data_IF_769269836167
#
_entry.id   IF_769269836167
#
_cell.length_a   1.000
_cell.length_b   1.000
_cell.length_c   1.000
_cell.angle_alpha   90.00
_cell.angle_beta   90.00
_cell.angle_gamma   90.00
#
_symmetry.space_group_name_H-M   'P 1'
#
loop_
_entity.id
_entity.type
_entity.pdbx_description
1 polymer ?
#
# COMPACT_ATOMS: atom_id res chain seq x y z
N UNK A 1 -2.67 78.77 9.30
CA UNK A 1 -3.94 77.97 9.09
C UNK A 1 -3.10 76.82 8.14
N UNK A 2 -2.75 75.95 9.35
CA UNK A 2 -2.25 74.54 9.24
C UNK A 2 -2.60 73.42 8.61
N UNK A 3 -2.24 72.92 7.15
CA UNK A 3 -2.77 71.67 7.04
C UNK A 3 -1.81 70.89 6.14
N UNK A 4 -1.34 70.35 6.86
CA UNK A 4 -1.35 68.65 6.93
C UNK A 4 -0.40 67.91 5.60
N UNK A 5 1.09 67.09 6.52
CA UNK A 5 1.97 66.16 5.54
C UNK A 5 1.20 65.00 5.33
N UNK A 6 0.83 64.75 4.49
CA UNK A 6 1.23 62.98 3.84
C UNK A 6 1.80 62.33 3.27
N UNK A 7 2.92 62.07 4.00
CA UNK A 7 3.70 60.93 3.80
C UNK A 7 3.27 59.70 3.12
N UNK A 8 3.30 59.73 1.62
CA UNK A 8 2.96 58.55 0.86
C UNK A 8 3.75 57.67 0.55
N UNK A 9 4.14 56.68 1.60
CA UNK A 9 4.79 55.68 1.78
C UNK A 9 5.12 55.17 -0.03
N UNK A 10 5.85 55.32 -0.45
CA UNK A 10 6.43 54.45 -1.69
C UNK A 10 6.73 53.23 -1.32
N UNK A 11 5.47 52.22 -1.49
CA UNK A 11 5.67 50.83 -1.23
C UNK A 11 6.98 49.90 -2.01
N UNK A 12 7.44 49.83 -1.23
CA UNK A 12 8.70 48.48 -1.60
C UNK A 12 8.54 47.26 -2.43
N UNK A 13 7.84 47.27 -3.18
CA UNK A 13 7.41 46.21 -4.23
C UNK A 13 8.55 45.37 -4.50
N UNK A 14 8.76 44.40 -3.19
CA UNK A 14 9.56 43.11 -3.44
C UNK A 14 8.63 41.94 -4.03
N UNK A 15 9.09 41.90 -4.71
CA UNK A 15 8.83 40.93 -6.35
C UNK A 15 9.48 39.45 -6.17
N UNK A 16 8.41 39.00 -4.79
CA UNK A 16 9.06 37.55 -4.56
C UNK A 16 7.76 36.67 -4.72
N UNK A 17 8.24 36.36 -5.92
CA UNK A 17 7.56 34.56 -6.45
C UNK A 17 7.98 34.81 -8.26
N UNK A 18 7.71 33.51 -8.79
CA UNK A 18 7.53 32.61 -8.47
C UNK A 18 8.77 31.51 -8.39
N UNK A 19 9.27 30.91 -7.67
CA UNK A 19 9.46 29.37 -7.41
C UNK A 19 8.78 28.53 -8.31
N UNK A 20 8.55 28.52 -9.59
CA UNK A 20 7.52 27.30 -10.35
C UNK A 20 7.68 26.39 -9.87
N UNK A 21 6.41 26.05 -8.81
CA UNK A 21 6.65 24.30 -8.82
C UNK A 21 6.07 23.64 -9.57
N UNK A 22 7.25 22.25 -10.14
CA UNK A 22 7.05 22.06 -11.29
C UNK A 22 5.89 20.96 -11.00
N UNK A 23 4.64 21.22 -11.49
CA UNK A 23 3.26 20.66 -11.25
C UNK A 23 3.59 19.25 -12.30
N UNK A 24 4.22 18.15 -11.31
CA UNK A 24 4.63 16.70 -11.43
C UNK A 24 2.99 16.16 -11.35
N UNK A 25 2.31 16.02 -12.91
CA UNK A 25 1.18 15.46 -12.72
C UNK A 25 1.76 13.82 -13.08
N UNK A 26 1.12 12.94 -12.13
CA UNK A 26 1.40 11.39 -11.97
C UNK A 26 0.53 10.90 -13.53
N UNK A 27 0.67 9.69 -13.82
CA UNK A 27 -0.01 9.05 -15.13
C UNK A 27 -1.05 8.67 -14.49
N UNK A 28 -2.12 9.32 -15.38
CA UNK A 28 -3.30 8.21 -14.13
C UNK A 28 -3.46 6.47 -14.63
N UNK A 29 -2.66 6.03 -15.04
CA UNK A 29 -2.49 4.68 -15.66
C UNK A 29 -1.90 4.15 -14.50
N UNK A 30 -0.63 4.59 -13.45
CA UNK A 30 -0.21 4.44 -12.08
C UNK A 30 -1.52 4.86 -10.63
N UNK A 31 -2.41 5.08 -11.12
CA UNK A 31 -3.85 5.89 -10.31
C UNK A 31 -4.45 3.88 -9.60
N UNK A 32 -4.04 3.24 -9.35
CA UNK A 32 -4.51 1.83 -9.65
C UNK A 32 -4.28 0.87 -7.98
N UNK A 33 -5.30 0.59 -7.61
CA UNK A 33 -4.76 0.03 -6.23
C UNK A 33 -4.95 -1.57 -5.93
N UNK A 34 -4.11 -2.47 -6.39
CA UNK A 34 -4.06 -3.65 -6.77
C UNK A 34 -3.30 -3.98 -5.60
N UNK A 35 -3.77 -5.53 -5.72
CA UNK A 35 -2.69 -6.44 -4.92
C UNK A 35 -2.53 -7.57 -6.50
N UNK A 36 -1.49 -7.72 -6.54
CA UNK A 36 -0.53 -8.52 -7.91
C UNK A 36 0.13 -9.35 -7.35
N UNK A 37 0.44 -9.85 -6.40
CA UNK A 37 1.21 -11.12 -5.86
C UNK A 37 1.76 -11.30 -4.47
N UNK A 38 1.44 -12.19 -3.84
CA UNK A 38 1.71 -12.63 -2.64
C UNK A 38 3.23 -13.40 -2.17
N UNK A 39 3.47 -13.53 -1.09
CA UNK A 39 4.63 -14.59 -0.88
C UNK A 39 4.84 -14.27 1.02
N UNK A 40 4.81 -15.90 1.59
CA UNK A 40 4.81 -15.87 3.01
C UNK A 40 6.34 -16.51 3.24
N UNK A 41 6.57 -16.51 4.21
CA UNK A 41 7.84 -16.76 4.96
C UNK A 41 7.25 -17.53 6.11
N UNK A 42 8.05 -18.86 6.29
CA UNK A 42 7.91 -19.39 7.81
C UNK A 42 8.79 -19.05 8.51
N UNK A 43 8.85 -18.93 9.93
CA UNK A 43 10.14 -18.92 11.07
C UNK A 43 10.79 -20.18 10.40
N UNK A 44 12.43 -19.67 9.36
CA UNK A 44 13.21 -20.65 9.97
C UNK A 44 14.56 -19.62 9.48
N UNK A 45 15.79 -20.59 10.14
CA UNK A 45 17.36 -20.26 9.56
C UNK A 45 17.43 -19.68 8.19
N UNK A 46 16.69 -20.46 6.89
CA UNK A 46 16.87 -19.93 5.92
C UNK A 46 15.34 -20.02 5.05
N UNK A 47 15.21 -18.78 5.42
CA UNK A 47 13.29 -18.64 4.99
C UNK A 47 13.53 -18.45 3.22
N UNK A 48 12.39 -19.82 3.12
CA UNK A 48 11.86 -19.60 1.65
C UNK A 48 10.64 -19.64 1.63
N UNK A 49 10.16 -18.76 0.20
CA UNK A 49 8.71 -18.95 -0.01
C UNK A 49 7.74 -20.53 0.48
N UNK A 50 6.76 -20.28 1.37
CA UNK A 50 5.87 -21.40 1.46
C UNK A 50 4.56 -21.77 0.80
N UNK A 51 4.60 -20.89 0.18
CA UNK A 51 2.98 -20.82 -1.29
C UNK A 51 3.25 -22.21 -2.04
N UNK A 52 2.18 -22.62 -1.83
CA UNK A 52 1.93 -23.74 -2.53
C UNK A 52 1.53 -23.40 -3.96
N UNK A 53 0.40 -22.72 -3.56
CA UNK A 53 -0.87 -21.85 -5.21
C UNK A 53 -1.55 -20.97 -4.05
N UNK A 54 -1.69 -19.66 -5.22
CA UNK A 54 -2.52 -18.78 -4.70
C UNK A 54 -3.56 -18.44 -5.61
N UNK A 55 -4.42 -17.47 -5.80
CA UNK A 55 -5.62 -16.69 -6.10
C UNK A 55 -5.44 -15.55 -6.19
N UNK A 56 -5.68 -14.59 -6.89
CA UNK A 56 -6.19 -13.00 -6.54
C UNK A 56 -7.87 -12.74 -7.24
N UNK A 57 -8.65 -12.58 -6.72
CA UNK A 57 -9.82 -12.31 -7.48
C UNK A 57 -9.86 -10.70 -6.79
N UNK A 58 -9.82 -10.12 -8.05
CA UNK A 58 -9.91 -8.67 -8.50
C UNK A 58 -11.02 -8.32 -8.21
N UNK A 59 -12.16 -8.95 -8.71
CA UNK A 59 -13.64 -8.31 -8.42
C UNK A 59 -14.16 -8.08 -6.83
N UNK A 60 -13.79 -9.16 -6.08
CA UNK A 60 -14.32 -9.27 -4.36
C UNK A 60 -12.95 -8.58 -3.69
N UNK A 61 -12.09 -8.48 -4.46
CA UNK A 61 -10.56 -7.96 -3.26
C UNK A 61 -10.15 -8.63 -2.42
N UNK A 62 -10.22 -10.15 -3.22
CA UNK A 62 -9.63 -11.17 -2.15
C UNK A 62 -8.27 -11.80 -2.62
N UNK A 63 -7.63 -12.31 -1.37
CA UNK A 63 -6.50 -12.84 -2.24
C UNK A 63 -6.71 -14.39 -1.21
N UNK A 64 -6.29 -15.41 -1.71
CA UNK A 64 -6.42 -16.88 -1.38
C UNK A 64 -5.04 -17.30 -1.55
N UNK A 65 -3.75 -17.82 -0.45
CA UNK A 65 -3.16 -18.13 -0.30
C UNK A 65 -3.19 -19.50 0.48
N UNK A 66 -2.46 -20.58 -0.43
CA UNK A 66 -2.40 -22.01 0.11
C UNK A 66 -1.00 -22.59 0.65
N UNK A 67 -1.22 -22.85 1.58
CA UNK A 67 0.67 -23.55 2.59
C UNK A 67 0.42 -24.96 2.83
N UNK A 68 1.50 -25.81 2.70
CA UNK A 68 1.80 -26.90 3.02
C UNK A 68 0.33 -27.08 4.23
N UNK A 69 0.17 -28.56 5.01
CA UNK A 69 -0.52 -28.94 6.07
C UNK A 69 0.50 -28.95 7.12
N UNK A 70 -0.16 -28.69 8.13
CA UNK A 70 0.67 -28.29 9.08
C UNK A 70 1.68 -27.13 9.75
N UNK A 71 1.58 -26.34 8.74
CA UNK A 71 1.96 -25.00 8.83
C UNK A 71 1.37 -24.08 9.63
N UNK A 72 2.08 -23.34 11.19
CA UNK A 72 1.46 -22.72 12.15
C UNK A 72 1.56 -21.36 11.21
N UNK A 73 0.11 -21.02 11.04
CA UNK A 73 -0.22 -19.81 10.41
C UNK A 73 0.04 -18.12 11.34
N UNK A 74 -0.20 -18.78 12.63
CA UNK A 74 -0.05 -17.74 13.78
C UNK A 74 1.27 -16.96 13.81
N UNK A 75 2.35 -17.33 12.80
CA UNK A 75 3.30 -16.37 12.83
C UNK A 75 4.52 -16.24 12.09
N UNK A 76 3.59 -15.57 10.75
CA UNK A 76 4.10 -16.01 9.23
C UNK A 76 4.63 -14.24 9.05
N UNK A 77 5.85 -14.46 8.11
CA UNK A 77 6.57 -13.17 7.34
C UNK A 77 5.46 -13.38 5.97
N UNK A 78 4.57 -11.96 6.16
CA UNK A 78 3.74 -11.96 4.62
C UNK A 78 4.64 -10.71 4.28
N UNK A 79 4.60 -10.69 2.58
CA UNK A 79 4.87 -9.68 1.92
C UNK A 79 3.66 -9.68 0.29
N UNK A 80 3.31 -8.34 -0.16
CA UNK A 80 1.99 -8.53 -0.59
C UNK A 80 3.05 -7.46 -1.75
N UNK A 81 2.65 -7.68 -3.11
CA UNK A 81 3.08 -7.02 -4.13
C UNK A 81 1.57 -6.21 -4.42
N UNK A 82 2.01 -4.61 -4.29
CA UNK A 82 1.00 -3.66 -4.65
C UNK A 82 1.44 -3.44 -6.15
N UNK A 83 0.05 -2.61 -6.67
CA UNK A 83 0.21 -1.81 -7.86
C UNK A 83 1.40 -0.46 -7.18
N UNK A 84 2.25 -0.35 -8.56
CA UNK A 84 3.58 0.39 -8.82
C UNK A 84 2.90 1.96 -8.61
N UNK A 85 4.07 2.31 -7.01
CA UNK A 85 3.06 3.34 -6.25
C UNK A 85 2.44 3.74 -5.37
N UNK A 86 1.83 2.68 -5.24
CA UNK A 86 0.60 2.57 -4.46
C UNK A 86 1.37 2.21 -3.12
N UNK A 87 1.03 2.74 -1.89
CA UNK A 87 1.27 2.43 -0.34
C UNK A 87 -0.42 1.52 0.19
N UNK A 88 0.14 0.35 1.13
CA UNK A 88 -0.55 -0.38 2.11
C UNK A 88 -0.83 0.10 3.50
N UNK A 89 -1.59 -0.36 3.68
CA UNK A 89 -2.52 0.60 5.04
C UNK A 89 -3.12 -1.36 5.45
N UNK A 90 -2.63 -1.41 6.91
CA UNK A 90 -1.54 -0.96 7.83
C UNK A 90 -0.13 -2.04 7.12
N UNK A 91 0.81 -0.93 7.73
CA UNK A 91 2.02 -1.04 6.61
C UNK A 91 2.27 -2.57 7.51
N UNK A 92 2.58 -3.77 6.57
CA UNK A 92 2.81 -5.19 7.35
C UNK A 92 4.53 -4.62 7.75
N UNK A 93 5.22 -4.77 9.00
CA UNK A 93 6.13 -4.87 9.69
C UNK A 93 6.20 -6.13 10.20
N UNK A 94 7.09 -7.12 10.15
CA UNK A 94 7.69 -8.11 11.02
C UNK A 94 6.35 -9.45 10.98
N UNK A 95 6.23 -10.49 11.64
CA UNK A 95 5.51 -11.82 11.86
C UNK A 95 3.40 -11.31 11.64
N UNK A 96 3.34 -11.61 11.44
CA UNK A 96 1.50 -11.63 10.81
C UNK A 96 1.23 -12.46 11.52
N UNK A 97 -0.08 -12.61 11.83
CA UNK A 97 -0.98 -13.94 12.30
C UNK A 97 -1.96 -14.39 10.82
N UNK A 98 -1.75 -15.02 10.48
CA UNK A 98 -2.94 -15.09 9.42
C UNK A 98 -3.76 -16.54 9.86
N UNK A 99 -3.69 -16.76 10.59
CA UNK A 99 -4.89 -17.69 10.98
C UNK A 99 -6.78 -16.95 10.78
N UNK A 100 -6.83 -15.48 10.42
CA UNK A 100 -7.75 -15.36 10.37
C UNK A 100 -8.14 -13.97 9.22
N UNK A 101 -8.79 -14.13 8.42
CA UNK A 101 -8.60 -13.39 7.20
C UNK A 101 -8.07 -11.60 8.00
N UNK A 102 -7.22 -11.50 7.16
CA UNK A 102 -6.07 -9.70 7.45
C UNK A 102 -7.07 -9.09 5.99
N UNK A 103 -7.06 -7.87 6.61
CA UNK A 103 -7.90 -6.57 5.77
C UNK A 103 -6.36 -5.90 5.26
N UNK A 104 -6.20 -4.88 3.96
CA UNK A 104 -5.14 -3.93 4.31
C UNK A 104 -6.12 -3.11 3.12
N UNK A 105 -5.93 -2.13 2.98
CA UNK A 105 -6.17 -1.11 1.85
C UNK A 105 -4.88 -0.60 1.02
N UNK A 106 -5.04 -0.64 0.33
CA UNK A 106 -4.32 -0.71 -1.74
C UNK A 106 -4.72 1.27 -1.23
N UNK A 107 -4.01 2.07 -1.37
CA UNK A 107 -4.34 3.34 -2.09
C UNK A 107 -3.24 3.65 -2.91
N UNK A 108 -3.45 4.20 -4.34
CA UNK A 108 -3.16 4.66 -5.35
C UNK A 108 -2.22 6.07 -4.91
N UNK A 109 -1.46 6.12 -6.03
CA UNK A 109 0.11 7.36 -5.60
C UNK A 109 -0.53 8.52 -4.92
N UNK A 110 -1.72 8.83 -5.92
CA UNK A 110 -2.21 10.12 -5.40
C UNK A 110 -3.10 9.97 -4.49
N UNK A 111 -3.39 8.69 -4.33
CA UNK A 111 -5.33 8.51 -3.28
C UNK A 111 -5.88 8.89 -3.40
N UNK A 112 -5.87 8.88 -5.60
CA UNK A 112 -7.53 8.94 -6.19
C UNK A 112 -8.73 7.59 -6.02
N UNK A 113 -7.49 6.59 -6.20
CA UNK A 113 -8.06 5.09 -6.14
C UNK A 113 -7.80 4.51 -4.39
N UNK A 114 -8.82 4.26 -4.21
CA UNK A 114 -8.62 3.06 -2.74
C UNK A 114 -9.00 1.99 -2.98
N UNK A 115 -8.81 1.06 -2.35
CA UNK A 115 -9.42 -0.27 -2.43
C UNK A 115 -8.91 -1.09 -1.07
N UNK A 116 -9.89 -2.08 -0.26
CA UNK A 116 -10.26 -2.57 0.57
C UNK A 116 -9.72 -4.09 -0.11
N UNK A 117 -8.83 -4.94 0.55
CA UNK A 117 -8.37 -5.94 0.63
C UNK A 117 -8.38 -6.80 1.54
N UNK A 118 -8.72 -8.27 1.38
CA UNK A 118 -8.97 -9.26 2.42
C UNK A 118 -8.12 -10.47 1.91
N UNK A 119 -6.91 -10.84 2.82
CA UNK A 119 -6.11 -11.60 2.50
C UNK A 119 -6.51 -13.26 3.36
N UNK A 120 -6.40 -14.06 2.62
CA UNK A 120 -6.69 -15.25 3.55
C UNK A 120 -6.01 -16.25 3.20
N UNK A 121 -5.84 -17.44 4.36
CA UNK A 121 -4.31 -18.03 4.10
C UNK A 121 -4.86 -19.30 4.39
N UNK A 122 -4.82 -20.44 3.81
CA UNK A 122 -5.24 -21.98 4.67
C UNK A 122 -4.19 -22.63 4.25
N UNK A 123 -3.89 -24.09 5.18
CA UNK A 123 -3.59 -25.23 4.66
C UNK A 123 -4.31 -25.94 3.69
N UNK A 124 -3.62 -26.16 2.81
CA UNK A 124 -4.00 -27.62 1.38
C UNK A 124 -4.10 -28.60 2.27
N UNK A 125 -5.24 -29.11 2.19
CA UNK A 125 -6.04 -30.08 2.36
C UNK A 125 -4.86 -30.74 1.22
N UNK A 126 -4.04 -32.23 1.76
CA UNK A 126 -3.53 -33.34 1.63
C UNK A 126 -4.25 -34.06 0.36
N UNK A 127 -4.06 -34.11 -0.85
CA UNK A 127 -4.97 -35.07 -1.60
C UNK A 127 -4.53 -36.10 -1.41
N UNK A 128 -5.55 -37.18 -0.71
CA UNK A 128 -5.33 -38.33 -0.15
C UNK A 128 -5.08 -39.26 -1.05
N UNK A 129 -3.91 -40.19 -0.78
CA UNK A 129 -3.65 -40.74 -1.35
C UNK A 129 -4.00 -42.20 -0.22
#
# INVERSE_FOLDING_TARGET
MKKLIYILFTSLYVAVTACSKIDYKINDAYETAAITGITLYAVSDKPVNIIESFEIDTENASVYAFVPEGTDLTHLRLVLTISTGASLTPVINGFTDLSSPKKYTVTSPNGIVQKSWTIHVATSPQDGQ
#
